data_IF_566940107395
#
_entry.id   IF_566940107395
#
_cell.length_a   1.000
_cell.length_b   1.000
_cell.length_c   1.000
_cell.angle_alpha   90.00
_cell.angle_beta   90.00
_cell.angle_gamma   90.00
#
_symmetry.space_group_name_H-M   'P 1'
#
loop_
_entity.id
_entity.type
_entity.pdbx_description
1 polymer ?
#
# COMPACT_ATOMS: atom_id res chain seq x y z
N UNK A 1 11.42 -33.77 12.19
CA UNK A 1 10.13 -33.47 11.46
C UNK A 1 11.12 -32.36 10.39
N UNK A 2 11.39 -32.32 9.39
CA UNK A 2 12.14 -31.19 8.33
C UNK A 2 10.77 -30.49 7.64
N UNK A 3 11.43 -29.08 7.79
CA UNK A 3 10.61 -27.95 6.69
C UNK A 3 11.19 -28.08 5.19
N UNK A 4 10.15 -28.58 4.19
CA UNK A 4 10.62 -28.67 2.79
C UNK A 4 10.43 -27.45 2.66
N UNK A 5 11.43 -27.15 1.87
CA UNK A 5 11.47 -25.37 1.40
C UNK A 5 10.23 -25.15 -0.04
N UNK A 6 9.77 -26.10 -0.27
CA UNK A 6 8.48 -25.92 -1.68
C UNK A 6 6.94 -25.71 -0.67
N UNK A 7 7.46 -25.55 0.99
CA UNK A 7 6.13 -25.26 1.53
C UNK A 7 6.06 -24.77 2.51
N UNK A 8 6.48 -23.80 1.88
CA UNK A 8 6.64 -22.14 2.48
C UNK A 8 7.50 -21.40 1.87
N UNK A 9 6.31 -19.75 1.65
CA UNK A 9 6.69 -18.92 0.71
C UNK A 9 8.08 -18.65 1.11
N UNK A 10 8.61 -17.48 -0.16
CA UNK A 10 10.05 -16.94 0.45
C UNK A 10 9.57 -15.73 1.26
N UNK A 11 10.96 -15.09 2.11
CA UNK A 11 11.00 -14.63 3.01
C UNK A 11 11.59 -14.90 4.42
N UNK A 12 11.25 -14.45 5.28
CA UNK A 12 11.00 -14.77 6.72
C UNK A 12 10.30 -15.54 7.20
N UNK A 13 10.98 -16.93 7.80
CA UNK A 13 10.55 -17.50 8.58
C UNK A 13 10.49 -17.65 9.78
N UNK A 14 9.89 -17.22 10.66
CA UNK A 14 9.56 -16.97 12.61
C UNK A 14 9.11 -18.42 13.03
N UNK A 15 9.88 -19.21 13.24
CA UNK A 15 9.53 -20.36 14.53
C UNK A 15 9.61 -19.76 15.84
N UNK A 16 8.56 -20.56 16.50
CA UNK A 16 8.42 -20.18 17.92
C UNK A 16 7.95 -21.67 18.44
N UNK A 17 8.40 -21.82 19.96
CA UNK A 17 8.26 -22.50 20.77
C UNK A 17 7.15 -22.22 21.86
N UNK A 18 6.36 -22.97 22.36
CA UNK A 18 5.36 -22.59 22.91
C UNK A 18 5.68 -23.67 24.34
N UNK A 19 5.59 -23.15 25.42
CA UNK A 19 4.60 -23.93 26.79
C UNK A 19 4.12 -23.35 27.40
N UNK A 20 3.12 -24.18 27.40
CA UNK A 20 1.59 -23.41 28.01
C UNK A 20 0.56 -22.14 27.64
N UNK A 21 0.77 -22.18 26.61
CA UNK A 21 0.70 -20.51 25.50
C UNK A 21 1.73 -19.70 26.02
N UNK A 22 3.08 -19.78 26.45
CA UNK A 22 3.75 -19.05 26.97
C UNK A 22 5.09 -19.33 25.81
N UNK A 23 5.07 -18.19 25.00
CA UNK A 23 6.43 -18.44 23.94
C UNK A 23 7.69 -18.34 24.73
N UNK A 24 8.68 -19.75 24.58
CA UNK A 24 9.59 -19.97 25.13
C UNK A 24 10.97 -19.32 24.22
N UNK A 25 11.16 -19.52 23.39
CA UNK A 25 11.73 -19.54 22.04
C UNK A 25 11.59 -18.61 20.95
N UNK A 26 12.39 -18.26 20.27
CA UNK A 26 12.12 -18.11 19.02
C UNK A 26 13.26 -18.16 18.02
N UNK A 27 13.11 -18.47 16.74
CA UNK A 27 14.22 -18.58 15.75
C UNK A 27 13.38 -17.59 14.58
N UNK A 28 14.64 -17.43 13.84
CA UNK A 28 14.45 -16.73 12.29
C UNK A 28 15.05 -17.49 11.43
N UNK A 29 14.59 -17.75 10.38
CA UNK A 29 15.05 -18.50 9.24
C UNK A 29 14.78 -17.34 7.49
N UNK A 30 15.42 -17.66 6.94
CA UNK A 30 15.55 -16.95 5.51
C UNK A 30 15.05 -18.34 4.25
N UNK A 31 14.15 -18.16 3.98
CA UNK A 31 13.71 -19.16 3.09
C UNK A 31 13.55 -18.20 1.47
N UNK A 32 14.48 -18.57 0.54
CA UNK A 32 14.09 -18.23 -0.94
C UNK A 32 13.41 -19.45 -1.65
N UNK A 33 12.77 -19.16 -2.99
CA UNK A 33 12.10 -19.93 -4.24
C UNK A 33 12.62 -19.18 -4.86
N UNK A 34 13.16 -20.50 -5.70
CA UNK A 34 13.44 -19.97 -7.44
C UNK A 34 12.02 -19.36 -7.81
N UNK A 35 11.00 -19.85 -7.70
CA UNK A 35 9.33 -19.80 -8.40
C UNK A 35 8.60 -18.76 -7.59
N UNK A 36 9.22 -18.12 -6.84
CA UNK A 36 8.35 -16.93 -6.35
C UNK A 36 8.61 -15.51 -6.85
N UNK A 37 9.53 -15.19 -8.27
CA UNK A 37 9.91 -14.07 -9.07
C UNK A 37 9.52 -14.46 -9.78
N UNK A 38 9.13 -13.36 -10.46
CA UNK A 38 8.64 -13.09 -12.39
C UNK A 38 9.91 -12.81 -12.83
N UNK A 39 9.92 -12.62 -13.56
CA UNK A 39 10.87 -11.91 -15.01
C UNK A 39 10.62 -11.25 -15.73
N UNK A 40 11.32 -10.22 -15.21
CA UNK A 40 10.98 -8.70 -16.22
C UNK A 40 11.97 -8.36 -16.67
N UNK A 41 11.67 -7.93 -18.12
CA UNK A 41 12.56 -8.17 -19.28
C UNK A 41 12.16 -6.48 -19.87
N UNK A 42 13.23 -5.64 -19.50
CA UNK A 42 13.11 -4.14 -21.07
C UNK A 42 13.96 -3.82 -21.85
N UNK A 43 13.35 -4.14 -22.84
CA UNK A 43 14.00 -3.41 -23.86
C UNK A 43 13.90 -2.29 -24.08
N UNK A 44 14.86 -1.24 -23.93
CA UNK A 44 14.65 0.56 -23.92
C UNK A 44 15.40 0.74 -24.84
N UNK A 45 15.05 1.68 -26.01
CA UNK A 45 15.27 1.95 -27.05
C UNK A 45 16.59 3.22 -26.71
N UNK A 46 17.77 2.63 -27.14
CA UNK A 46 19.38 2.72 -27.40
C UNK A 46 19.25 4.58 -28.02
N UNK A 47 20.22 5.14 -27.48
CA UNK A 47 20.61 6.77 -27.47
C UNK A 47 19.29 7.51 -26.94
N UNK A 48 18.70 7.90 -26.09
CA UNK A 48 18.34 8.61 -25.59
C UNK A 48 18.70 10.49 -25.78
N UNK A 49 18.31 11.17 -26.28
CA UNK A 49 18.72 12.33 -26.69
C UNK A 49 17.53 13.09 -25.47
N UNK A 50 18.33 14.38 -24.68
CA UNK A 50 17.67 15.04 -23.52
C UNK A 50 16.32 15.82 -24.34
N UNK A 51 15.19 15.32 -23.81
CA UNK A 51 13.79 16.29 -24.02
C UNK A 51 13.01 15.28 -25.48
N UNK A 52 13.51 13.67 -25.66
CA UNK A 52 13.35 12.99 -26.57
C UNK A 52 12.22 12.49 -26.06
N UNK A 53 11.35 11.51 -26.98
CA UNK A 53 10.35 10.53 -26.54
C UNK A 53 11.29 9.56 -26.39
N UNK A 54 10.88 8.42 -25.35
CA UNK A 54 11.24 7.08 -24.83
C UNK A 54 10.73 6.34 -24.87
N UNK A 55 10.88 4.70 -26.10
CA UNK A 55 9.48 3.96 -25.72
C UNK A 55 10.57 2.72 -25.01
N UNK A 56 10.06 1.82 -24.49
CA UNK A 56 10.30 1.04 -24.18
C UNK A 56 9.42 -0.31 -23.97
N UNK A 57 9.53 -1.30 -24.35
CA UNK A 57 8.87 -2.94 -24.17
C UNK A 57 8.98 -3.27 -23.34
N UNK A 58 8.15 -3.84 -22.20
CA UNK A 58 8.36 -4.95 -21.13
C UNK A 58 7.36 -6.08 -21.03
N UNK A 59 8.54 -6.80 -21.29
CA UNK A 59 8.08 -8.42 -21.00
C UNK A 59 8.31 -9.19 -19.74
N UNK A 60 7.01 -9.43 -19.10
CA UNK A 60 7.13 -10.36 -18.16
C UNK A 60 6.51 -11.63 -18.29
N UNK A 61 7.27 -12.53 -17.87
CA UNK A 61 7.31 -13.60 -17.55
C UNK A 61 7.23 -14.57 -15.74
N UNK A 62 6.44 -15.09 -15.96
CA UNK A 62 6.40 -16.24 -14.74
C UNK A 62 7.50 -17.21 -14.42
N UNK A 63 7.95 -17.45 -13.28
CA UNK A 63 9.04 -19.01 -13.55
C UNK A 63 9.35 -20.08 -14.63
N UNK A 64 7.89 -20.37 -15.29
CA UNK A 64 7.97 -20.80 -15.80
C UNK A 64 8.54 -20.71 -17.49
N UNK A 65 8.83 -18.93 -17.61
CA UNK A 65 8.67 -18.65 -19.06
C UNK A 65 7.45 -18.41 -19.60
N UNK A 66 6.43 -18.28 -19.57
CA UNK A 66 4.94 -18.60 -19.95
C UNK A 66 5.13 -16.17 -19.52
N UNK A 67 4.47 -16.33 -20.57
CA UNK A 67 3.96 -14.39 -20.21
C UNK A 67 2.56 -14.38 -18.90
N UNK A 68 3.12 -13.55 -18.02
CA UNK A 68 2.38 -13.20 -16.97
C UNK A 68 1.63 -12.12 -17.16
N UNK A 69 0.20 -12.17 -16.80
CA UNK A 69 -0.78 -11.05 -16.93
C UNK A 69 -0.98 -10.80 -15.69
N UNK A 70 -1.25 -9.28 -15.37
CA UNK A 70 -1.09 -8.51 -14.13
C UNK A 70 -1.14 -6.97 -14.33
N UNK A 71 -1.40 -6.66 -12.98
CA UNK A 71 -1.55 -5.04 -13.09
C UNK A 71 0.01 -4.73 -12.20
N UNK A 72 0.68 -3.76 -13.33
CA UNK A 72 2.11 -3.58 -12.99
C UNK A 72 2.25 -1.52 -12.80
N UNK A 73 2.71 -1.70 -11.74
CA UNK A 73 3.53 -0.36 -11.36
C UNK A 73 4.88 0.40 -11.98
N UNK A 74 5.31 1.30 -12.53
CA UNK A 74 6.06 1.65 -13.10
C UNK A 74 6.78 3.07 -12.60
N UNK A 75 7.45 2.75 -12.25
CA UNK A 75 8.38 4.20 -11.99
C UNK A 75 10.05 4.30 -12.89
N UNK A 76 9.96 5.64 -13.00
CA UNK A 76 11.24 6.15 -13.93
C UNK A 76 11.80 7.74 -12.96
N UNK A 77 13.31 7.00 -12.89
CA UNK A 77 14.01 8.06 -12.17
C UNK A 77 15.36 8.39 -12.61
N UNK A 78 15.87 9.09 -12.65
CA UNK A 78 17.38 9.18 -13.08
C UNK A 78 18.36 8.26 -12.09
N UNK A 79 19.07 7.31 -12.98
CA UNK A 79 20.12 6.82 -12.28
C UNK A 79 20.84 7.11 -11.45
N UNK A 80 20.80 6.45 -10.10
CA UNK A 80 21.54 6.66 -8.95
C UNK A 80 22.81 6.14 -8.73
N UNK A 81 23.60 6.44 -8.48
CA UNK A 81 25.26 5.69 -8.47
C UNK A 81 25.44 5.08 -6.87
N UNK A 82 24.53 5.60 -6.25
CA UNK A 82 24.22 4.41 -4.98
C UNK A 82 23.79 3.39 -4.60
N UNK A 83 24.73 2.30 -4.87
CA UNK A 83 24.75 0.80 -4.63
C UNK A 83 23.89 0.26 -3.50
N UNK A 84 23.64 1.22 -2.18
CA UNK A 84 23.01 0.56 -1.25
C UNK A 84 21.70 0.87 -0.95
N UNK A 85 21.46 1.55 -1.72
CA UNK A 85 19.87 1.67 -2.06
C UNK A 85 19.35 0.20 -1.91
N UNK A 86 17.69 0.56 -0.87
CA UNK A 86 16.88 -0.25 -0.77
C UNK A 86 16.37 -0.80 -2.11
N UNK A 87 16.12 -2.13 -2.51
CA UNK A 87 15.10 -2.36 -3.49
C UNK A 87 13.92 -2.98 -2.93
N UNK A 88 12.62 -3.09 -3.84
CA UNK A 88 11.83 -3.39 -3.82
C UNK A 88 11.66 -4.61 -2.94
N UNK A 89 12.07 -5.26 -3.92
CA UNK A 89 12.59 -7.41 -3.37
C UNK A 89 13.27 -7.07 -1.92
N UNK A 90 14.27 -7.08 -1.63
CA UNK A 90 14.66 -6.63 -0.17
C UNK A 90 13.98 -5.85 1.16
N UNK A 91 13.53 -5.10 0.86
CA UNK A 91 12.15 -4.43 1.65
C UNK A 91 11.18 -5.11 1.72
N UNK A 92 10.49 -6.11 1.16
CA UNK A 92 9.67 -6.78 1.31
C UNK A 92 9.71 -8.62 1.77
N UNK A 93 11.20 -9.25 1.49
CA UNK A 93 11.72 -10.13 1.91
C UNK A 93 12.46 -9.71 2.91
N UNK A 94 13.00 -8.85 3.51
CA UNK A 94 13.85 -8.72 4.52
C UNK A 94 13.66 -7.68 5.13
N UNK A 95 13.84 -6.81 5.32
CA UNK A 95 13.83 -5.00 5.63
C UNK A 95 12.62 -4.73 6.68
N UNK A 96 11.56 -5.49 5.91
CA UNK A 96 10.33 -4.87 6.45
C UNK A 96 9.66 -5.72 7.97
N UNK A 97 10.66 -6.83 7.79
CA UNK A 97 9.90 -7.93 8.89
C UNK A 97 10.90 -7.88 9.73
N UNK A 98 12.27 -7.52 10.03
CA UNK A 98 12.97 -7.04 10.78
C UNK A 98 13.11 -5.46 11.85
N UNK A 99 13.08 -5.91 12.76
CA UNK A 99 13.79 -4.99 13.94
C UNK A 99 15.36 -4.54 13.78
N UNK A 100 15.22 -2.85 13.76
CA UNK A 100 16.60 -2.37 13.27
C UNK A 100 16.97 -2.00 11.99
N UNK A 101 18.01 -1.20 12.27
CA UNK A 101 18.66 -1.08 10.84
C UNK A 101 19.75 -1.86 10.09
N UNK A 102 19.33 -2.29 8.98
CA UNK A 102 20.28 -3.39 8.11
C UNK A 102 21.07 -2.55 7.20
N UNK A 103 22.04 -2.60 7.23
CA UNK A 103 22.82 -1.69 6.33
C UNK A 103 23.30 -3.08 4.88
N UNK A 104 22.73 -1.93 4.35
CA UNK A 104 23.70 -2.67 2.40
C UNK A 104 22.74 -3.53 2.50
N UNK A 105 20.75 -3.78 2.55
CA UNK A 105 20.67 -5.39 2.80
C UNK A 105 20.17 -5.38 1.19
N UNK A 106 21.06 -5.10 -0.18
CA UNK A 106 21.42 -5.36 -1.49
C UNK A 106 22.84 -6.80 -1.20
N UNK A 107 23.44 -6.61 -0.16
CA UNK A 107 24.50 -7.64 -0.13
C UNK A 107 23.78 -8.70 0.14
N UNK A 108 23.14 -8.91 1.10
CA UNK A 108 22.01 -10.47 1.49
C UNK A 108 21.16 -10.80 0.32
N UNK A 109 20.41 -9.83 -0.20
CA UNK A 109 19.57 -10.55 -1.39
C UNK A 109 20.13 -10.64 -2.99
N UNK A 110 21.64 -9.83 -3.19
CA UNK A 110 22.00 -10.25 -4.56
C UNK A 110 22.87 -12.11 -4.63
N UNK A 111 22.22 -12.31 -5.43
CA UNK A 111 22.50 -14.02 -6.04
C UNK A 111 23.89 -13.88 -6.89
N UNK A 112 24.63 -12.88 -6.82
CA UNK A 112 25.92 -13.73 -7.08
C UNK A 112 27.17 -12.92 -5.55
N UNK A 113 26.86 -12.83 -4.69
CA UNK A 113 27.44 -13.20 -3.53
C UNK A 113 27.45 -14.41 -2.89
N UNK A 114 28.41 -15.32 -2.78
CA UNK A 114 28.45 -16.52 -2.89
C UNK A 114 28.24 -17.25 -1.26
N UNK A 115 28.43 -16.10 -0.37
CA UNK A 115 28.35 -16.25 1.17
C UNK A 115 26.89 -15.40 1.77
N UNK A 116 25.95 -15.17 0.60
CA UNK A 116 24.99 -14.73 1.02
C UNK A 116 24.27 -15.67 2.47
N UNK A 117 23.61 -16.92 2.45
CA UNK A 117 23.12 -17.40 2.89
C UNK A 117 23.53 -17.25 4.17
N UNK A 118 24.98 -17.83 4.23
CA UNK A 118 25.57 -17.72 5.62
C UNK A 118 25.44 -16.30 6.25
N UNK A 119 24.90 -14.91 5.52
CA UNK A 119 25.75 -13.78 6.12
C UNK A 119 23.71 -13.49 6.62
N UNK A 120 22.77 -14.20 5.61
CA UNK A 120 21.71 -13.79 6.27
C UNK A 120 20.68 -15.15 7.36
N UNK A 121 21.67 -15.91 7.70
CA UNK A 121 21.76 -16.87 9.13
C UNK A 121 22.07 -15.87 10.11
N UNK A 122 23.58 -15.39 9.81
CA UNK A 122 23.75 -14.61 10.70
C UNK A 122 23.16 -13.13 10.83
N UNK A 123 22.42 -13.21 10.16
CA UNK A 123 21.48 -11.44 10.62
C UNK A 123 20.23 -12.06 11.32
N UNK A 124 19.11 -13.08 10.86
CA UNK A 124 18.63 -14.04 11.53
C UNK A 124 18.90 -14.32 13.07
N UNK A 125 19.80 -14.25 13.16
CA UNK A 125 20.39 -14.83 14.63
C UNK A 125 20.31 -13.55 15.44
N UNK A 126 20.84 -12.06 14.59
CA UNK A 126 21.14 -10.95 15.30
C UNK A 126 20.02 -9.94 15.43
N UNK A 127 18.97 -9.99 14.59
CA UNK A 127 17.47 -9.12 14.69
C UNK A 127 16.44 -9.93 14.88
N UNK A 128 15.40 -8.69 15.31
CA UNK A 128 14.28 -9.13 16.16
C UNK A 128 13.48 -9.06 14.82
N UNK A 129 12.06 -9.93 15.25
CA UNK A 129 10.95 -9.91 14.46
C UNK A 129 10.68 -8.35 14.50
N UNK A 130 9.71 -8.12 13.85
CA UNK A 130 8.66 -6.31 13.65
C UNK A 130 7.38 -6.73 13.44
N UNK A 131 6.56 -7.62 12.81
CA UNK A 131 5.60 -7.79 12.53
C UNK A 131 4.70 -8.14 13.94
N UNK A 132 4.97 -8.62 14.33
CA UNK A 132 3.78 -8.88 15.95
C UNK A 132 4.50 -9.11 16.89
N UNK A 133 4.07 -9.04 18.61
CA UNK A 133 4.76 -9.76 19.60
C UNK A 133 3.34 -11.00 20.19
N UNK A 134 4.04 -11.80 20.45
CA UNK A 134 2.90 -12.91 20.59
C UNK A 134 2.01 -12.25 21.96
N UNK A 135 2.07 -11.52 22.94
CA UNK A 135 1.83 -11.16 24.10
C UNK A 135 0.39 -10.21 23.06
N UNK A 136 0.61 -9.63 22.42
CA UNK A 136 -0.60 -8.78 21.37
C UNK A 136 -1.33 -9.83 20.96
N UNK A 137 -0.60 -11.21 20.28
CA UNK A 137 -1.56 -12.06 19.23
C UNK A 137 -2.12 -12.73 20.28
N UNK A 138 -1.62 -13.48 21.71
CA UNK A 138 -2.42 -14.42 22.37
C UNK A 138 -3.37 -13.56 23.11
N UNK A 139 -3.68 -12.49 23.48
CA UNK A 139 -4.54 -11.20 23.93
C UNK A 139 -5.51 -10.91 23.15
N UNK A 140 -5.29 -10.79 22.04
CA UNK A 140 -6.15 -10.78 20.76
C UNK A 140 -6.03 -8.93 20.81
N UNK A 141 -5.29 -8.63 21.03
CA UNK A 141 -4.91 -7.05 20.81
C UNK A 141 -3.85 -6.91 19.49
N UNK A 142 -5.29 -6.34 18.46
CA UNK A 142 -4.66 -5.85 17.33
C UNK A 142 -4.23 -4.17 17.11
N UNK A 143 -3.11 -3.61 16.81
CA UNK A 143 -3.06 -2.38 16.65
C UNK A 143 -3.98 -1.65 15.70
N UNK A 144 -4.21 -0.51 15.48
CA UNK A 144 -5.24 0.10 14.81
C UNK A 144 -4.93 0.27 14.09
N UNK A 145 -5.82 -0.09 12.63
CA UNK A 145 -5.81 0.25 11.46
C UNK A 145 -5.70 1.89 11.22
N UNK A 146 -4.28 2.36 10.63
CA UNK A 146 -4.16 4.19 10.75
C UNK A 146 -4.25 3.93 9.27
N UNK A 147 -4.72 3.33 8.01
CA UNK A 147 -4.14 3.60 6.99
C UNK A 147 -5.00 2.13 6.52
N UNK A 148 -5.81 2.39 5.69
CA UNK A 148 -6.55 1.52 4.83
C UNK A 148 -5.66 0.86 3.57
N UNK A 149 -6.25 -0.26 2.69
CA UNK A 149 -5.47 -0.46 1.64
C UNK A 149 -6.32 0.20 0.64
N UNK A 150 -5.73 1.01 -0.75
CA UNK A 150 -6.60 2.12 -1.44
C UNK A 150 -7.35 1.39 -2.50
N UNK A 151 -8.57 1.23 -2.70
CA UNK A 151 -9.69 0.29 -3.55
C UNK A 151 -9.53 1.32 -5.16
N UNK A 152 -8.58 2.18 -5.22
CA UNK A 152 -8.96 3.16 -5.96
C UNK A 152 -8.49 4.59 -5.57
N UNK A 153 -8.96 5.70 -6.49
CA UNK A 153 -8.67 6.75 -6.27
C UNK A 153 -10.05 7.32 -5.03
N UNK A 154 -9.58 7.86 -4.20
CA UNK A 154 -10.58 8.16 -2.80
C UNK A 154 -10.72 9.78 -2.72
N UNK A 155 -11.72 10.49 -2.54
CA UNK A 155 -11.81 11.73 -2.66
C UNK A 155 -12.58 11.87 -0.98
N UNK A 156 -12.03 12.74 -0.60
CA UNK A 156 -12.28 12.98 1.12
C UNK A 156 -12.77 14.49 1.39
N UNK A 157 -13.40 14.75 2.63
CA UNK A 157 -14.34 16.09 2.63
C UNK A 157 -14.36 16.20 3.93
N UNK A 158 -15.48 17.13 4.08
CA UNK A 158 -16.20 17.69 5.21
C UNK A 158 -17.34 18.62 4.77
N UNK A 159 -18.56 18.40 5.76
CA UNK A 159 -19.94 18.81 5.37
C UNK A 159 -19.69 19.92 6.50
N UNK A 160 -20.29 21.31 6.56
CA UNK A 160 -20.34 21.54 7.71
C UNK A 160 -21.67 22.74 7.08
N UNK A 161 -21.94 23.80 8.26
CA UNK A 161 -23.21 24.37 7.60
C UNK A 161 -22.52 25.71 7.08
N UNK A 162 -23.24 26.44 6.03
CA UNK A 162 -22.62 27.16 5.55
C UNK A 162 -22.24 29.03 6.52
N UNK A 163 -23.75 28.74 7.58
CA UNK A 163 -23.71 29.82 8.34
C UNK A 163 -22.49 29.90 9.52
N UNK A 164 -21.99 28.69 9.97
CA UNK A 164 -20.83 28.38 11.03
C UNK A 164 -20.40 27.11 10.46
N UNK A 165 -19.24 27.19 10.13
CA UNK A 165 -18.47 26.29 9.19
C UNK A 165 -17.68 25.81 10.63
N UNK A 166 -17.77 26.53 12.10
CA UNK A 166 -17.72 25.09 12.99
C UNK A 166 -18.39 23.91 13.34
N UNK A 167 -19.90 23.85 12.57
CA UNK A 167 -20.71 23.03 12.85
C UNK A 167 -20.85 22.07 11.83
N UNK A 168 -20.60 20.40 11.90
CA UNK A 168 -20.46 19.60 11.30
C UNK A 168 -21.86 19.53 11.00
N UNK A 169 -22.24 18.87 9.50
CA UNK A 169 -23.58 17.85 9.46
C UNK A 169 -23.36 16.61 8.61
N UNK A 170 -24.83 15.69 9.01
CA UNK A 170 -24.70 15.17 8.71
C UNK A 170 -25.93 15.01 7.63
N UNK A 171 -25.38 14.25 6.55
CA UNK A 171 -25.86 14.52 5.18
C UNK A 171 -25.30 13.42 3.99
N UNK A 172 -26.55 13.35 3.48
CA UNK A 172 -26.10 12.81 1.90
C UNK A 172 -25.77 13.03 0.65
N UNK A 173 -24.38 12.65 0.32
CA UNK A 173 -23.88 13.01 -0.57
C UNK A 173 -23.63 12.48 -1.98
N UNK A 174 -24.11 13.30 -3.61
CA UNK A 174 -24.25 12.74 -4.50
C UNK A 174 -22.62 13.25 -5.27
N UNK A 175 -21.50 12.54 -5.84
CA UNK A 175 -20.75 13.14 -7.06
C UNK A 175 -21.35 12.61 -8.49
N UNK A 176 -21.07 13.32 -9.55
CA UNK A 176 -21.15 13.06 -10.62
C UNK A 176 -19.48 13.56 -11.52
N UNK A 177 -19.30 13.11 -12.76
CA UNK A 177 -18.43 13.35 -13.32
C UNK A 177 -18.88 13.77 -14.41
N UNK A 178 -18.62 15.26 -15.20
CA UNK A 178 -19.24 16.41 -16.19
C UNK A 178 -18.96 15.38 -17.72
N UNK A 179 -18.19 14.97 -18.13
CA UNK A 179 -17.66 14.23 -18.97
C UNK A 179 -18.20 12.73 -18.94
N UNK A 180 -18.84 12.25 -17.98
CA UNK A 180 -19.37 11.26 -18.07
C UNK A 180 -20.78 10.77 -17.08
N UNK A 181 -22.05 11.45 -17.51
CA UNK A 181 -22.94 12.01 -16.61
C UNK A 181 -23.60 10.39 -15.93
N UNK A 182 -22.84 9.47 -16.75
CA UNK A 182 -23.37 8.51 -16.22
C UNK A 182 -23.37 7.67 -14.92
N UNK A 183 -21.77 8.35 -14.93
CA UNK A 183 -21.22 7.94 -13.93
C UNK A 183 -21.87 8.85 -12.20
N UNK A 184 -22.52 7.89 -11.59
CA UNK A 184 -22.49 8.60 -9.80
C UNK A 184 -22.36 7.46 -8.68
N UNK A 185 -21.91 8.24 -7.95
CA UNK A 185 -21.51 7.96 -6.96
C UNK A 185 -22.10 8.65 -5.65
N UNK A 186 -22.56 8.08 -4.61
CA UNK A 186 -23.62 8.44 -3.15
C UNK A 186 -22.75 8.37 -2.04
N UNK A 187 -22.64 8.89 -1.61
CA UNK A 187 -22.12 8.42 0.09
C UNK A 187 -23.05 9.34 1.39
N UNK A 188 -22.53 8.72 2.38
CA UNK A 188 -23.24 9.75 3.76
C UNK A 188 -21.76 10.31 4.52
N UNK A 189 -22.08 11.79 4.70
CA UNK A 189 -21.25 12.03 6.07
C UNK A 189 -21.44 11.75 6.97
N UNK A 190 -20.67 11.16 8.50
CA UNK A 190 -20.66 10.98 9.48
C UNK A 190 -21.32 12.50 10.39
N UNK A 191 -21.53 11.98 11.98
CA UNK A 191 -21.86 13.05 12.25
C UNK A 191 -20.49 13.67 13.02
N UNK A 192 -19.31 13.58 12.40
CA UNK A 192 -18.19 14.79 12.73
C UNK A 192 -18.55 15.41 11.21
N UNK A 193 -19.15 15.27 10.39
CA UNK A 193 -18.85 15.71 8.66
C UNK A 193 -18.30 14.96 7.86
N UNK A 194 -17.69 14.36 8.38
CA UNK A 194 -16.31 13.72 6.96
C UNK A 194 -17.23 12.45 6.32
N UNK A 195 -16.76 12.44 5.32
CA UNK A 195 -16.92 11.78 3.65
C UNK A 195 -15.90 11.38 2.91
N UNK A 196 -16.41 10.33 2.28
CA UNK A 196 -15.72 9.36 1.40
C UNK A 196 -16.11 8.95 0.28
N UNK A 197 -15.97 9.66 -1.12
CA UNK A 197 -16.16 8.58 -2.51
C UNK A 197 -14.72 7.44 -2.70
N UNK A 198 -14.82 6.30 -2.33
CA UNK A 198 -13.82 5.50 -2.21
C UNK A 198 -14.14 4.51 -4.17
N UNK A 199 -13.01 4.18 -3.79
CA UNK A 199 -12.84 3.18 -5.34
C UNK A 199 -13.11 4.07 -6.78
N UNK A 200 -13.01 5.06 -6.70
CA UNK A 200 -13.22 6.05 -7.83
C UNK A 200 -11.97 5.48 -9.33
N UNK A 201 -12.20 5.59 -10.40
CA UNK A 201 -11.26 5.05 -11.42
C UNK A 201 -11.76 6.56 -12.58
N UNK A 202 -10.38 7.06 -12.08
CA UNK A 202 -10.07 8.08 -12.89
C UNK A 202 -9.01 7.74 -13.87
N UNK A 203 -8.76 7.86 -14.94
CA UNK A 203 -7.67 7.59 -16.22
C UNK A 203 -6.67 9.25 -16.90
N UNK A 204 -7.83 9.95 -16.30
CA UNK A 204 -7.44 11.62 -16.25
C UNK A 204 -8.22 12.42 -15.72
N UNK A 205 -7.51 13.86 -15.84
CA UNK A 205 -8.00 15.23 -15.12
C UNK A 205 -9.81 15.30 -15.62
N UNK A 206 -10.67 15.05 -14.62
CA UNK A 206 -12.49 15.11 -14.69
C UNK A 206 -12.69 15.91 -13.82
N UNK A 207 -13.40 17.19 -14.27
CA UNK A 207 -14.76 17.61 -13.58
C UNK A 207 -15.58 17.01 -12.66
N UNK A 208 -15.43 16.92 -11.64
CA UNK A 208 -16.27 16.57 -10.83
C UNK A 208 -17.57 17.28 -9.99
N UNK A 209 -18.51 17.21 -9.93
CA UNK A 209 -20.06 18.29 -9.25
C UNK A 209 -20.12 17.65 -7.90
N UNK A 210 -20.18 17.76 -6.60
CA UNK A 210 -20.43 17.05 -5.50
C UNK A 210 -21.70 18.31 -5.25
N UNK A 211 -22.42 17.37 -4.71
CA UNK A 211 -23.78 18.31 -4.24
C UNK A 211 -24.44 17.40 -3.16
N UNK A 212 -24.72 17.75 -1.71
CA UNK A 212 -25.39 17.17 -0.99
C UNK A 212 -27.07 17.22 -0.82
N UNK A 213 -27.53 16.24 -1.14
CA UNK A 213 -28.92 15.43 -1.02
C UNK A 213 -29.76 15.33 0.01
N UNK A 214 -31.04 15.88 0.03
CA UNK A 214 -31.62 15.93 1.75
C UNK A 214 -32.64 13.90 0.89
N UNK A 215 -32.13 13.00 1.75
CA UNK A 215 -32.82 12.06 1.40
C UNK A 215 -34.19 11.83 2.62
N UNK A 216 -34.17 12.81 3.43
CA UNK A 216 -35.75 12.92 4.13
C UNK A 216 -37.00 13.16 3.53
N UNK A 217 -36.97 13.96 2.53
CA UNK A 217 -37.66 14.56 1.81
C UNK A 217 -38.09 14.17 0.58
N UNK A 218 -37.22 13.04 -0.03
CA UNK A 218 -37.53 12.06 -1.69
C UNK A 218 -38.72 11.57 -0.99
N UNK A 219 -38.83 11.01 0.27
CA UNK A 219 -40.07 9.97 0.77
C UNK A 219 -41.51 10.56 1.00
N UNK A 220 -41.45 12.10 1.06
CA UNK A 220 -43.04 12.94 1.31
C UNK A 220 -42.88 13.64 0.51
N UNK A 221 -42.54 13.72 -1.13
CA UNK A 221 -43.36 15.00 -1.89
C UNK A 221 -43.16 16.18 -1.46
N UNK A 222 -42.62 16.35 -0.35
CA UNK A 222 -42.77 18.11 -0.17
C UNK A 222 -42.06 18.75 -0.70
N UNK A 223 -41.42 19.96 -0.99
CA UNK A 223 -40.39 20.21 -1.54
C UNK A 223 -39.34 21.11 -0.23
N UNK A 224 -38.64 20.77 0.47
CA UNK A 224 -37.95 21.05 1.42
C UNK A 224 -37.19 22.05 1.36
N UNK A 225 -36.55 22.54 2.30
CA UNK A 225 -35.85 23.50 2.78
C UNK A 225 -33.76 23.61 2.10
N UNK A 226 -33.28 23.48 1.16
CA UNK A 226 -32.48 23.78 1.01
C UNK A 226 -31.25 23.50 2.47
N UNK A 227 -30.29 22.63 2.65
CA UNK A 227 -29.93 22.66 3.69
C UNK A 227 -28.64 23.48 3.59
N UNK A 228 -28.09 24.97 3.24
CA UNK A 228 -27.04 25.47 3.46
C UNK A 228 -26.04 24.92 4.03
N UNK A 229 -24.86 24.11 3.17
CA UNK A 229 -23.73 23.06 3.27
C UNK A 229 -22.52 23.69 2.55
N UNK A 230 -21.69 24.24 3.15
CA UNK A 230 -19.97 24.21 2.81
C UNK A 230 -19.62 22.49 2.34
N UNK A 231 -18.92 22.33 1.42
CA UNK A 231 -18.71 20.91 1.13
C UNK A 231 -16.52 21.64 0.78
N UNK A 232 -16.03 21.00 2.30
CA UNK A 232 -14.52 21.20 2.07
C UNK A 232 -13.66 19.92 1.79
N UNK A 233 -12.94 19.86 0.78
CA UNK A 233 -12.23 18.96 0.17
C UNK A 233 -11.19 18.85 0.73
N UNK A 234 -10.64 17.56 1.57
CA UNK A 234 -9.45 17.06 2.20
C UNK A 234 -8.30 16.64 1.23
N UNK A 235 -7.20 17.26 1.81
CA UNK A 235 -5.90 17.39 1.14
C UNK A 235 -5.59 16.09 1.23
N UNK A 236 -4.96 15.17 0.54
CA UNK A 236 -4.85 13.68 0.81
C UNK A 236 -3.26 13.97 1.44
N UNK A 237 -3.03 13.71 2.76
CA UNK A 237 -2.13 13.44 3.25
C UNK A 237 -1.78 11.64 3.17
N UNK A 238 -0.22 11.67 2.64
CA UNK A 238 0.28 10.44 2.94
C UNK A 238 1.10 10.19 4.02
N UNK A 239 1.10 9.09 4.56
CA UNK A 239 2.27 8.85 5.76
C UNK A 239 3.45 8.91 5.60
N UNK A 240 4.51 9.67 6.22
CA UNK A 240 5.48 10.29 6.42
C UNK A 240 6.62 8.55 6.13
N UNK A 241 6.69 8.35 5.34
CA UNK A 241 7.70 7.39 5.27
C UNK A 241 9.11 7.80 6.26
N UNK A 242 9.25 7.66 7.19
CA UNK A 242 10.66 7.94 8.55
C UNK A 242 11.59 7.00 8.06
N UNK A 243 12.52 7.33 7.24
CA UNK A 243 13.76 6.38 7.16
C UNK A 243 14.36 7.19 8.16
N UNK A 244 14.43 6.42 9.88
CA UNK A 244 15.74 6.51 10.42
C UNK A 244 16.82 6.56 10.14
N UNK A 245 17.83 7.45 9.75
CA UNK A 245 18.99 7.04 9.32
C UNK A 245 19.72 7.61 10.59
N UNK A 246 20.21 6.34 11.95
CA UNK A 246 20.92 6.64 12.81
C UNK A 246 22.45 6.20 12.40
#
# INVERSE_FOLDING_TARGET
NSLVNDQVSSGIIHVTFFKDRVPLLERLFYNERANDKINIEADVTPNIKKRSEVNFDLSVLDPTGLKYSGSFSVSVQKKSTDRNKTNIENYLWLTSDLKGYIESPNYYTNAVNADRFEMLDLLMLTHGWRRFEWGNVLNRTLPPILYFPEKGFTLEGKVVRWEDRSKPIQVDLSMMFLENITFQARTSSNEAGDFWFEGLKVEDTLNAVIQTINSKKEKKGKSGKLINSFIELKKKTYPKIRINHQ
#
